data_IF_649779978257
#
_entry.id   IF_649779978257
#
_cell.length_a   1.000
_cell.length_b   1.000
_cell.length_c   1.000
_cell.angle_alpha   90.00
_cell.angle_beta   90.00
_cell.angle_gamma   90.00
#
_symmetry.space_group_name_H-M   'P 1'
#
loop_
_entity.id
_entity.type
_entity.pdbx_description
1 polymer ?
#
# COMPACT_ATOMS: atom_id res chain seq x y z
N UNK A 1 -7.43 5.89 -36.16
CA UNK A 1 -6.00 6.03 -36.15
C UNK A 1 -5.81 6.29 -34.58
N UNK A 2 -5.21 5.45 -33.72
CA UNK A 2 -4.81 5.75 -32.46
C UNK A 2 -3.79 6.03 -32.16
N UNK A 3 -3.64 7.29 -32.14
CA UNK A 3 -2.30 7.81 -31.18
C UNK A 3 -2.49 7.65 -29.40
N UNK A 4 -1.24 6.86 -29.22
CA UNK A 4 -1.03 6.36 -28.06
C UNK A 4 -0.05 7.03 -27.63
N UNK A 5 -0.57 7.58 -26.19
CA UNK A 5 -0.14 8.95 -25.67
C UNK A 5 1.10 8.29 -24.96
N UNK A 6 2.53 8.63 -25.34
CA UNK A 6 4.08 7.91 -24.64
C UNK A 6 3.82 8.61 -23.20
N UNK A 7 3.57 8.40 -22.38
CA UNK A 7 4.12 8.97 -20.96
C UNK A 7 5.35 8.68 -20.96
N UNK A 8 6.33 9.95 -20.64
CA UNK A 8 7.83 10.00 -20.53
C UNK A 8 8.63 9.62 -19.40
N UNK A 9 7.66 8.83 -18.40
CA UNK A 9 8.70 8.34 -17.21
C UNK A 9 8.64 6.69 -16.97
N UNK A 10 8.79 6.40 -18.23
CA UNK A 10 8.72 4.36 -18.00
C UNK A 10 9.64 3.93 -19.20
N UNK A 11 10.65 4.13 -19.38
CA UNK A 11 11.88 4.10 -19.73
C UNK A 11 12.81 3.30 -19.34
N UNK A 12 12.51 2.31 -19.44
CA UNK A 12 13.85 1.17 -18.50
C UNK A 12 15.33 1.65 -19.09
N UNK A 13 15.66 2.15 -17.80
CA UNK A 13 17.15 2.60 -17.78
C UNK A 13 18.18 1.21 -17.53
N UNK A 14 18.32 0.40 -18.46
CA UNK A 14 19.21 -0.14 -18.70
C UNK A 14 20.71 -0.19 -18.81
N UNK A 15 21.79 -0.12 -17.66
CA UNK A 15 22.87 -0.55 -17.73
C UNK A 15 23.52 0.83 -17.14
N UNK A 16 24.23 0.61 -15.41
CA UNK A 16 25.51 0.68 -15.52
C UNK A 16 25.62 1.29 -14.09
N UNK A 17 26.08 0.70 -13.00
CA UNK A 17 26.86 0.66 -11.85
C UNK A 17 26.56 -0.37 -10.63
N UNK A 18 27.81 -1.24 -10.97
CA UNK A 18 27.71 -2.13 -10.02
C UNK A 18 28.76 -1.54 -8.87
N UNK A 19 28.36 -1.16 -7.96
CA UNK A 19 29.37 -0.61 -6.56
C UNK A 19 29.07 -1.28 -5.86
N UNK A 20 29.82 -2.63 -5.49
CA UNK A 20 29.90 -2.74 -4.16
C UNK A 20 29.28 -2.72 -3.39
N UNK A 21 28.68 -3.83 -2.29
CA UNK A 21 27.98 -3.98 -1.14
C UNK A 21 28.54 -5.55 -1.24
N UNK A 22 28.93 -6.16 -0.05
CA UNK A 22 29.17 -7.16 0.61
C UNK A 22 28.95 -8.34 0.12
N UNK A 23 30.17 -9.13 0.23
CA UNK A 23 30.47 -10.68 0.04
C UNK A 23 29.89 -11.23 1.14
N UNK A 24 29.06 -11.97 0.96
CA UNK A 24 28.14 -12.88 1.70
C UNK A 24 28.49 -14.38 1.38
N UNK A 25 29.16 -15.44 2.23
CA UNK A 25 29.77 -16.66 2.12
C UNK A 25 28.52 -17.28 1.81
N UNK A 26 28.84 -18.54 1.08
CA UNK A 26 28.23 -19.49 -0.25
C UNK A 26 28.42 -20.63 0.69
N UNK A 27 27.52 -21.57 1.55
CA UNK A 27 27.49 -22.35 2.00
C UNK A 27 26.13 -22.94 0.75
N UNK A 28 26.46 -24.16 0.65
CA UNK A 28 25.56 -24.87 -0.58
C UNK A 28 24.87 -25.08 0.18
N UNK A 29 23.52 -24.59 0.47
CA UNK A 29 22.07 -25.27 0.89
C UNK A 29 21.49 -25.34 0.10
N UNK A 30 20.80 -26.36 0.14
CA UNK A 30 19.50 -26.84 -0.96
C UNK A 30 19.02 -25.56 -1.30
N UNK A 31 18.12 -25.74 -2.38
CA UNK A 31 17.34 -24.84 -3.03
C UNK A 31 15.62 -24.91 -2.24
N UNK A 32 15.81 -24.25 -1.06
CA UNK A 32 14.14 -24.23 -0.37
C UNK A 32 14.00 -22.43 -0.96
N UNK A 33 12.96 -22.45 -1.29
CA UNK A 33 12.40 -21.61 -2.73
C UNK A 33 11.65 -20.69 -1.26
N UNK A 34 12.31 -19.76 -0.49
CA UNK A 34 11.72 -18.20 0.09
C UNK A 34 12.41 -17.99 0.66
N UNK A 35 12.04 -16.49 1.48
CA UNK A 35 12.67 -15.74 2.52
C UNK A 35 12.41 -16.54 3.72
N UNK A 36 13.30 -16.88 4.37
CA UNK A 36 13.46 -17.70 5.65
C UNK A 36 14.54 -16.58 6.66
N UNK A 37 13.69 -17.21 7.68
CA UNK A 37 14.82 -16.28 9.06
C UNK A 37 15.62 -16.91 9.76
N UNK A 38 16.61 -17.22 9.69
CA UNK A 38 17.70 -18.04 10.44
C UNK A 38 18.36 -17.64 11.36
N UNK A 39 18.57 -18.09 12.56
CA UNK A 39 19.48 -17.73 13.43
C UNK A 39 20.49 -19.14 13.62
N UNK A 40 21.97 -18.58 13.16
CA UNK A 40 23.28 -19.11 13.35
C UNK A 40 23.57 -19.69 14.66
N UNK A 41 24.08 -20.77 14.40
CA UNK A 41 24.61 -21.36 15.72
C UNK A 41 25.55 -20.55 16.80
N UNK A 42 26.20 -19.09 16.18
CA UNK A 42 26.75 -18.63 16.94
C UNK A 42 26.28 -17.29 17.35
N UNK A 43 24.54 -17.27 17.11
CA UNK A 43 24.24 -16.16 17.65
C UNK A 43 23.87 -14.95 16.95
N UNK A 44 24.25 -14.63 15.24
CA UNK A 44 23.41 -14.24 14.49
C UNK A 44 22.81 -14.78 13.77
N UNK A 45 21.43 -13.90 13.49
CA UNK A 45 20.33 -13.59 13.51
C UNK A 45 20.34 -13.17 11.86
N UNK A 46 19.57 -13.56 10.74
CA UNK A 46 19.26 -13.09 9.45
C UNK A 46 18.46 -13.44 8.49
N UNK A 47 18.62 -13.31 7.00
CA UNK A 47 17.42 -13.56 5.80
C UNK A 47 18.42 -14.41 5.27
N UNK A 48 17.61 -15.66 5.18
CA UNK A 48 18.43 -16.63 3.70
C UNK A 48 17.21 -15.88 2.46
N UNK A 49 17.31 -15.65 1.54
CA UNK A 49 16.76 -14.75 0.48
C UNK A 49 17.12 -15.39 -0.57
N UNK A 50 16.08 -16.37 -1.56
CA UNK A 50 15.70 -16.80 -2.70
C UNK A 50 16.73 -15.62 -3.48
N UNK A 51 17.32 -16.31 -4.33
CA UNK A 51 17.39 -15.51 -5.84
C UNK A 51 16.50 -14.29 -6.44
N UNK A 52 15.42 -14.98 -6.50
CA UNK A 52 14.34 -14.26 -6.70
C UNK A 52 14.14 -12.96 -5.74
N UNK A 53 13.78 -12.82 -4.45
CA UNK A 53 13.66 -12.15 -3.49
C UNK A 53 14.95 -11.00 -3.38
N UNK A 54 15.93 -11.89 -3.44
CA UNK A 54 17.43 -10.47 -3.41
C UNK A 54 16.93 -9.69 -4.89
N UNK A 55 16.88 -10.08 -6.14
CA UNK A 55 16.35 -9.47 -7.25
C UNK A 55 15.20 -8.22 -7.02
N UNK A 56 14.58 -8.62 -6.21
CA UNK A 56 12.83 -8.01 -5.97
C UNK A 56 13.47 -6.93 -4.65
N UNK A 57 13.96 -7.34 -4.21
CA UNK A 57 14.59 -6.22 -3.02
C UNK A 57 15.61 -5.46 -3.97
N UNK A 58 16.43 -5.43 -4.17
CA UNK A 58 17.51 -4.75 -4.61
C UNK A 58 16.92 -3.79 -6.18
N UNK A 59 16.13 -3.83 -6.97
CA UNK A 59 15.08 -3.62 -7.47
C UNK A 59 13.92 -2.55 -7.08
N UNK A 60 13.47 -2.90 -6.35
CA UNK A 60 12.53 -2.11 -5.85
C UNK A 60 12.37 -1.31 -4.53
N UNK A 61 13.21 -2.21 -3.41
CA UNK A 61 13.09 -1.64 -2.13
C UNK A 61 13.98 -1.27 -2.14
N UNK A 62 15.50 -1.34 -2.36
CA UNK A 62 16.67 -0.99 -2.20
C UNK A 62 16.92 0.25 -3.23
N UNK A 63 16.83 0.33 -4.20
CA UNK A 63 16.60 1.37 -5.21
C UNK A 63 15.76 2.45 -5.43
N UNK A 64 15.09 2.94 -4.09
CA UNK A 64 13.59 3.93 -4.04
C UNK A 64 13.25 4.69 -5.37
N UNK A 65 12.41 4.18 -6.15
CA UNK A 65 12.16 4.17 -7.94
C UNK A 65 11.78 5.70 -7.69
N UNK A 66 11.20 6.71 -6.83
CA UNK A 66 11.14 7.73 -7.03
C UNK A 66 11.30 9.52 -6.29
N UNK A 67 12.44 8.75 -5.33
CA UNK A 67 13.29 10.17 -4.40
C UNK A 67 14.65 9.57 -4.08
N UNK A 68 15.48 10.28 -4.09
CA UNK A 68 16.84 10.78 -3.72
C UNK A 68 17.33 9.93 -2.48
N UNK A 69 18.08 9.52 -3.11
CA UNK A 69 19.03 8.71 -1.51
C UNK A 69 18.61 8.80 0.02
N UNK A 70 17.41 9.30 -0.03
CA UNK A 70 16.86 8.62 2.11
C UNK A 70 15.84 8.88 2.54
N UNK A 71 14.76 8.68 1.05
CA UNK A 71 12.90 7.97 1.20
C UNK A 71 12.93 6.99 2.41
N UNK A 72 11.90 7.16 2.60
CA UNK A 72 11.24 6.46 3.62
C UNK A 72 11.45 4.41 3.03
N UNK A 73 11.13 3.96 2.02
CA UNK A 73 11.10 3.20 1.49
C UNK A 73 12.39 2.24 1.61
N UNK A 74 13.95 3.28 1.77
CA UNK A 74 14.84 2.51 1.68
C UNK A 74 15.50 2.42 3.55
N UNK A 75 14.84 3.40 4.15
CA UNK A 75 15.00 2.98 5.88
C UNK A 75 14.29 1.99 6.04
N UNK A 76 12.56 2.49 5.92
CA UNK A 76 11.86 0.80 5.88
C UNK A 76 12.36 -0.36 5.30
N UNK A 77 13.11 -0.90 4.27
CA UNK A 77 13.93 -1.89 3.73
C UNK A 77 15.05 -2.32 5.10
N UNK A 78 15.59 -1.11 5.72
CA UNK A 78 16.72 -1.44 7.12
C UNK A 78 15.52 -2.28 8.24
N UNK A 79 14.46 -1.38 8.43
CA UNK A 79 13.38 -2.32 9.50
C UNK A 79 12.99 -3.67 9.21
N UNK A 80 12.66 -3.66 7.83
CA UNK A 80 12.46 -5.28 7.25
C UNK A 80 12.77 -6.47 7.49
N UNK A 81 14.66 -5.91 7.53
CA UNK A 81 15.79 -7.55 7.66
C UNK A 81 15.37 -7.51 9.33
N UNK A 82 14.63 -6.82 10.17
CA UNK A 82 14.38 -7.12 11.87
C UNK A 82 13.47 -7.31 12.17
N UNK A 83 12.26 -7.27 11.06
CA UNK A 83 10.80 -7.44 11.40
C UNK A 83 10.02 -8.50 10.15
N UNK A 84 9.96 -9.78 10.43
CA UNK A 84 9.72 -11.11 9.55
C UNK A 84 8.26 -9.82 9.02
N UNK A 85 7.21 -9.66 9.63
CA UNK A 85 5.97 -9.54 9.33
C UNK A 85 5.99 -8.20 7.82
N UNK A 86 6.93 -7.24 8.56
CA UNK A 86 7.03 -6.31 7.57
C UNK A 86 8.20 -6.68 6.38
N UNK A 87 9.11 -7.57 6.64
CA UNK A 87 9.98 -7.88 5.43
C UNK A 87 9.01 -8.81 4.35
N UNK A 88 8.08 -9.99 4.65
CA UNK A 88 6.72 -10.29 4.06
C UNK A 88 6.20 -9.73 3.68
N UNK A 89 5.66 -8.25 3.95
CA UNK A 89 4.74 -7.41 3.39
C UNK A 89 5.44 -7.03 2.22
N UNK A 90 6.49 -6.51 2.75
CA UNK A 90 7.92 -5.95 1.48
C UNK A 90 8.39 -6.38 -0.28
N UNK A 91 7.89 -7.83 0.42
CA UNK A 91 7.98 -8.47 -0.68
C UNK A 91 7.30 -9.09 -1.42
N UNK A 92 5.80 -8.91 -0.96
CA UNK A 92 4.55 -9.45 -2.19
C UNK A 92 4.30 -7.86 -2.26
N UNK A 93 4.58 -6.48 -1.83
CA UNK A 93 4.60 -5.55 -2.58
C UNK A 93 5.05 -5.81 -3.58
N UNK A 94 6.77 -5.86 -3.81
CA UNK A 94 7.37 -6.02 -4.66
C UNK A 94 6.75 -7.01 -5.72
N UNK A 95 6.89 -8.28 -5.24
CA UNK A 95 5.73 -8.93 -6.65
C UNK A 95 4.33 -8.32 -7.52
N UNK A 96 3.52 -7.79 -6.35
CA UNK A 96 2.76 -7.24 -6.97
C UNK A 96 2.73 -6.41 -7.92
N UNK A 97 3.96 -5.07 -7.87
CA UNK A 97 4.83 -4.48 -8.40
C UNK A 97 5.16 -4.56 -10.02
N UNK A 98 5.99 -6.29 -9.43
CA UNK A 98 6.59 -6.71 -10.68
C UNK A 98 5.78 -6.89 -11.42
N UNK A 99 4.95 -8.14 -10.91
CA UNK A 99 3.43 -8.44 -11.44
C UNK A 99 2.70 -6.91 -12.85
N UNK A 100 2.28 -6.04 -12.31
CA UNK A 100 2.05 -5.16 -12.65
C UNK A 100 2.92 -4.43 -13.77
N UNK A 101 4.29 -4.68 -13.92
CA UNK A 101 5.36 -3.95 -14.98
C UNK A 101 5.71 -4.96 -15.82
N UNK A 102 5.62 -6.48 -15.36
CA UNK A 102 6.04 -7.58 -16.23
C UNK A 102 4.87 -8.49 -16.31
N UNK A 103 4.00 -8.22 -17.80
CA UNK A 103 3.28 -8.86 -18.36
C UNK A 103 3.39 -10.71 -18.62
N UNK A 104 2.30 -11.29 -17.87
CA UNK A 104 3.00 -12.96 -18.51
C UNK A 104 3.29 -13.13 -20.05
N UNK A 105 4.30 -13.48 -21.23
CA UNK A 105 4.14 -13.15 -22.24
C UNK A 105 3.00 -14.35 -23.00
N UNK A 106 2.71 -15.31 -22.27
CA UNK A 106 2.16 -16.86 -23.40
C UNK A 106 0.57 -16.52 -22.92
N UNK A 107 -0.08 -15.17 -22.57
CA UNK A 107 -1.20 -15.10 -22.64
C UNK A 107 -1.63 -14.02 -23.25
N UNK A 108 -1.68 -13.90 -24.55
CA UNK A 108 -2.09 -12.53 -25.68
C UNK A 108 -3.66 -12.17 -25.11
N UNK A 109 -4.60 -13.07 -25.04
CA UNK A 109 -5.65 -13.01 -25.21
C UNK A 109 -6.69 -13.18 -23.85
N UNK A 110 -5.46 -13.40 -22.69
CA UNK A 110 -6.10 -13.10 -21.28
C UNK A 110 -5.28 -11.83 -20.84
N UNK A 111 -5.15 -11.18 -21.19
CA UNK A 111 -4.42 -9.71 -20.99
C UNK A 111 -4.96 -8.98 -19.75
N UNK A 112 -5.68 -9.64 -19.19
CA UNK A 112 -7.08 -8.91 -17.92
C UNK A 112 -6.63 -9.68 -17.01
N UNK A 113 -6.56 -11.24 -17.07
CA UNK A 113 -6.63 -12.01 -15.81
C UNK A 113 -5.02 -12.31 -15.28
N UNK A 114 -4.23 -12.42 -15.97
CA UNK A 114 -2.76 -12.55 -15.15
C UNK A 114 -2.23 -11.37 -14.52
N UNK A 115 -2.95 -9.95 -15.29
CA UNK A 115 -2.07 -8.76 -14.27
C UNK A 115 -2.75 -8.78 -12.84
N UNK A 116 -4.20 -9.53 -12.50
CA UNK A 116 -4.92 -9.25 -11.29
C UNK A 116 -4.91 -10.28 -10.48
N UNK A 117 -4.55 -11.72 -10.76
CA UNK A 117 -4.85 -12.72 -9.98
C UNK A 117 -2.74 -12.63 -9.41
N UNK A 118 -2.45 -12.73 -7.98
CA UNK A 118 -1.79 -12.89 -7.12
C UNK A 118 -0.50 -14.05 -7.59
N UNK A 119 0.56 -14.22 -7.97
CA UNK A 119 0.91 -15.33 -8.02
C UNK A 119 0.95 -15.99 -6.45
N UNK A 120 1.71 -17.09 -6.65
CA UNK A 120 1.64 -18.29 -5.35
C UNK A 120 2.47 -17.90 -4.27
N UNK A 121 3.89 -17.25 -5.02
CA UNK A 121 4.97 -16.37 -4.19
C UNK A 121 4.33 -15.06 -3.48
N UNK A 122 3.26 -14.29 -4.13
CA UNK A 122 3.00 -13.15 -3.55
C UNK A 122 1.65 -13.42 -2.58
N UNK A 123 0.90 -14.52 -2.56
CA UNK A 123 0.27 -15.24 -1.70
C UNK A 123 0.87 -15.53 -0.15
N UNK A 124 1.81 -16.56 -0.72
CA UNK A 124 2.58 -17.47 0.09
C UNK A 124 3.16 -16.05 1.18
N UNK A 125 3.84 -14.98 0.80
CA UNK A 125 4.58 -13.59 1.31
C UNK A 125 3.31 -12.74 2.33
N UNK A 126 1.86 -12.98 1.40
CA UNK A 126 1.60 -11.90 1.82
C UNK A 126 0.62 -12.89 3.14
N UNK A 127 0.68 -13.99 3.20
CA UNK A 127 -0.38 -15.57 4.30
C UNK A 127 0.81 -14.92 5.49
N UNK A 128 2.22 -14.95 5.26
CA UNK A 128 3.20 -15.06 6.10
C UNK A 128 3.13 -13.73 6.92
N UNK A 129 3.22 -12.59 5.83
CA UNK A 129 2.96 -11.05 6.72
C UNK A 129 1.87 -11.11 7.78
N UNK A 130 0.49 -11.66 7.19
CA UNK A 130 -0.56 -11.25 8.04
C UNK A 130 -0.64 -11.91 9.13
N UNK A 131 -0.41 -13.01 9.09
CA UNK A 131 -0.10 -14.18 10.24
C UNK A 131 0.76 -14.08 11.63
N UNK A 132 2.25 -13.67 10.91
CA UNK A 132 3.14 -12.89 11.99
C UNK A 132 2.70 -11.75 12.76
N UNK A 133 2.20 -10.39 11.64
CA UNK A 133 1.56 -9.14 12.06
C UNK A 133 0.58 -9.42 12.87
N UNK A 134 -0.35 -10.31 12.52
CA UNK A 134 -1.87 -10.54 13.79
C UNK A 134 -1.33 -11.29 15.20
N UNK A 135 -0.31 -12.14 15.28
CA UNK A 135 0.19 -12.63 16.24
C UNK A 135 1.14 -11.47 16.90
N UNK A 136 2.12 -10.25 16.22
CA UNK A 136 2.33 -8.95 17.22
C UNK A 136 1.53 -8.10 17.19
N UNK A 137 0.07 -7.94 17.00
CA UNK A 137 -0.85 -7.28 17.18
C UNK A 137 -1.91 -8.32 18.56
N UNK A 138 -1.49 -9.23 19.23
CA UNK A 138 -2.01 -9.51 20.16
C UNK A 138 -1.27 -9.37 21.69
N UNK A 139 -0.25 -8.70 21.13
CA UNK A 139 0.35 -7.87 22.24
C UNK A 139 -0.12 -6.44 21.82
N UNK A 140 -0.24 -5.70 23.14
CA UNK A 140 -0.50 -4.44 23.27
C UNK A 140 0.77 -3.52 22.93
N UNK A 141 0.38 -2.44 21.87
CA UNK A 141 1.58 -1.65 21.15
C UNK A 141 1.99 -0.34 22.74
N UNK A 142 2.70 -0.39 22.97
CA UNK A 142 3.38 -0.44 24.61
C UNK A 142 4.59 0.83 24.54
N UNK A 143 4.28 2.10 25.31
CA UNK A 143 5.80 2.14 25.31
C UNK A 143 7.19 1.74 25.29
N UNK A 144 6.89 0.26 26.03
CA UNK A 144 8.16 -0.55 25.48
C UNK A 144 9.04 -1.18 23.82
N UNK A 145 7.89 -0.51 23.35
CA UNK A 145 7.77 -0.78 21.95
C UNK A 145 8.89 0.57 21.14
N UNK A 146 10.11 0.05 20.55
CA UNK A 146 10.99 0.98 19.81
C UNK A 146 10.51 1.52 18.81
N UNK A 147 11.20 2.81 18.84
CA UNK A 147 10.50 3.49 17.52
C UNK A 147 10.69 2.84 16.15
N UNK A 148 11.41 1.77 16.32
CA UNK A 148 11.53 0.93 14.91
C UNK A 148 10.59 0.06 15.19
N UNK A 149 10.10 -0.43 16.03
CA UNK A 149 9.12 -1.76 16.15
C UNK A 149 7.61 -0.67 15.79
N UNK A 150 7.58 0.60 16.01
CA UNK A 150 6.48 1.14 15.72
C UNK A 150 6.50 1.48 14.43
N UNK A 151 7.62 1.79 13.55
CA UNK A 151 7.46 2.07 12.00
C UNK A 151 6.89 1.01 11.73
N UNK A 152 7.45 -0.34 12.05
CA UNK A 152 7.55 -1.75 11.61
C UNK A 152 6.02 -2.00 11.90
N UNK A 153 5.23 -1.94 12.11
CA UNK A 153 3.93 -1.92 12.37
C UNK A 153 3.61 -1.36 11.79
N UNK A 154 3.23 0.44 11.55
CA UNK A 154 2.47 1.20 11.53
C UNK A 154 3.06 0.71 9.26
N UNK A 155 4.29 0.33 8.91
CA UNK A 155 5.12 0.35 7.55
C UNK A 155 3.70 -0.97 6.73
N UNK A 156 4.06 -2.25 7.55
CA UNK A 156 2.82 -3.24 7.63
C UNK A 156 1.63 -2.95 7.08
N UNK A 157 0.83 -2.54 8.25
CA UNK A 157 -0.21 -2.27 8.32
C UNK A 157 -0.62 -1.31 7.00
N UNK A 158 0.17 -0.52 6.59
CA UNK A 158 0.38 -0.02 5.36
C UNK A 158 0.24 -0.73 3.98
N UNK A 159 1.00 -1.64 4.32
CA UNK A 159 1.92 -2.23 2.85
C UNK A 159 0.88 -3.55 2.86
N UNK A 160 -0.19 -4.27 3.60
CA UNK A 160 -1.33 -4.97 3.72
C UNK A 160 -2.84 -4.41 3.53
N UNK A 161 -2.55 -2.60 3.40
CA UNK A 161 -3.77 -2.16 2.92
C UNK A 161 -3.45 -1.70 1.65
N UNK A 162 -2.37 -1.61 0.88
CA UNK A 162 -2.30 -1.29 -0.63
C UNK A 162 -2.23 -2.48 -1.24
N UNK A 163 -2.01 -4.09 -0.35
CA UNK A 163 -1.93 -4.98 -1.73
C UNK A 163 -3.74 -5.23 -1.26
N UNK A 164 -4.48 -4.54 -0.88
CA UNK A 164 -5.99 -4.89 -1.01
C UNK A 164 -6.57 -4.64 -2.68
N UNK A 165 -5.59 -3.10 -2.73
CA UNK A 165 -5.82 -2.64 -4.28
C UNK A 165 -4.90 -3.41 -5.03
N UNK A 166 -3.92 -4.10 -5.16
CA UNK A 166 -3.34 -4.72 -5.87
C UNK A 166 -4.22 -6.30 -6.89
N UNK A 167 -5.22 -6.29 -6.02
CA UNK A 167 -5.98 -7.63 -6.92
C UNK A 167 -7.63 -6.91 -7.17
N UNK A 168 -7.40 -6.13 -8.09
CA UNK A 168 -9.17 -6.11 -8.40
C UNK A 168 -9.78 -6.66 -8.86
N UNK A 169 -10.82 -6.35 -9.03
CA UNK A 169 -11.87 -7.43 -9.93
C UNK A 169 -11.89 -8.29 -11.37
N UNK A 170 -11.65 -9.04 -11.93
CA UNK A 170 -11.79 -9.13 -13.35
C UNK A 170 -12.37 -8.32 -14.17
N UNK A 171 -13.52 -7.97 -13.53
CA UNK A 171 -13.90 -7.24 -14.85
C UNK A 171 -14.79 -6.23 -14.12
N UNK A 172 -15.22 -4.96 -14.69
CA UNK A 172 -16.07 -4.30 -13.90
C UNK A 172 -17.19 -4.34 -13.22
N UNK A 173 -17.92 -5.18 -14.15
CA UNK A 173 -19.09 -6.38 -13.37
C UNK A 173 -19.63 -7.08 -12.26
N UNK A 174 -17.51 -7.57 -12.41
CA UNK A 174 -17.09 -8.28 -11.09
C UNK A 174 -16.80 -7.34 -10.05
N UNK A 175 -16.94 -6.25 -10.52
CA UNK A 175 -16.35 -5.23 -9.07
C UNK A 175 -17.72 -4.51 -8.19
N UNK A 176 -17.44 -4.24 -7.37
CA UNK A 176 -18.52 -3.09 -6.74
C UNK A 176 -18.65 -2.11 -7.43
N UNK A 177 -19.79 -1.71 -7.33
CA UNK A 177 -21.13 -2.04 -6.81
C UNK A 177 -22.04 -2.53 -8.32
N UNK A 178 -21.02 -3.13 -9.40
CA UNK A 178 -21.94 -4.06 -9.94
C UNK A 178 -21.46 -5.51 -9.74
N UNK A 179 -20.91 -5.95 -8.99
CA UNK A 179 -21.01 -7.14 -8.61
C UNK A 179 -21.99 -7.85 -7.79
N UNK A 180 -22.96 -8.99 -7.98
CA UNK A 180 -23.90 -9.79 -7.59
C UNK A 180 -23.57 -10.05 -6.19
N UNK A 181 -25.48 -9.70 -5.36
CA UNK A 181 -25.09 -9.39 -3.87
C UNK A 181 -24.55 -10.31 -2.87
N UNK A 182 -23.98 -11.45 -3.49
CA UNK A 182 -23.38 -13.00 -3.20
C UNK A 182 -21.60 -12.23 -2.71
N UNK A 183 -21.05 -11.49 -3.08
CA UNK A 183 -19.43 -11.36 -3.42
C UNK A 183 -19.08 -10.24 -2.27
N UNK A 184 -20.07 -9.70 -1.76
CA UNK A 184 -19.56 -8.56 -0.62
C UNK A 184 -18.75 -8.35 0.09
N UNK A 185 -18.43 -9.64 0.69
CA UNK A 185 -17.20 -9.67 1.76
C UNK A 185 -15.81 -9.67 1.20
N UNK A 186 -15.26 -9.76 -0.09
CA UNK A 186 -13.88 -9.62 -0.38
C UNK A 186 -13.93 -8.32 -1.17
N UNK A 187 -15.37 -7.51 -1.43
CA UNK A 187 -15.19 -6.46 -2.45
C UNK A 187 -14.76 -5.28 -1.52
N UNK A 188 -14.97 -5.38 -0.38
CA UNK A 188 -14.85 -4.10 1.17
C UNK A 188 -13.53 -4.44 2.02
N UNK A 189 -12.95 -5.61 0.94
CA UNK A 189 -11.60 -5.64 2.07
C UNK A 189 -10.86 -5.15 2.19
N UNK A 190 -10.69 -3.75 0.92
CA UNK A 190 -9.95 -2.68 0.97
C UNK A 190 -10.06 -1.63 1.76
N UNK A 191 -11.40 -1.10 2.03
CA UNK A 191 -11.73 -0.65 2.88
C UNK A 191 -12.01 -0.73 4.62
N UNK A 192 -12.04 -2.42 4.86
CA UNK A 192 -11.85 -2.73 5.85
C UNK A 192 -10.54 -2.82 6.63
N UNK A 193 -9.43 -3.40 5.32
CA UNK A 193 -8.21 -3.26 5.80
C UNK A 193 -7.74 -1.42 6.25
N UNK A 194 -8.21 -0.22 5.76
CA UNK A 194 -7.96 0.49 5.65
C UNK A 194 -8.22 1.37 6.96
N UNK A 195 -9.66 0.83 7.29
CA UNK A 195 -10.05 1.51 8.64
C UNK A 195 -9.01 0.59 10.22
N UNK A 196 -8.99 -0.94 9.49
CA UNK A 196 -7.75 -1.25 10.27
C UNK A 196 -6.08 -0.79 10.90
N UNK A 197 -6.13 -0.44 9.43
CA UNK A 197 -4.54 0.53 9.87
C UNK A 197 -5.26 1.49 10.47
N UNK A 198 -6.05 2.28 10.20
CA UNK A 198 -6.15 3.95 10.92
C UNK A 198 -6.40 3.61 12.53
N UNK A 199 -7.06 2.39 12.52
CA UNK A 199 -6.93 2.10 14.13
C UNK A 199 -5.50 2.20 15.05
N UNK A 200 -4.23 2.08 14.27
CA UNK A 200 -3.27 1.88 14.83
C UNK A 200 -2.64 3.35 14.94
N UNK A 201 -3.56 4.17 14.42
CA UNK A 201 -2.46 5.32 14.13
C UNK A 201 -2.25 6.45 15.59
N UNK A 202 -2.88 6.04 17.03
CA UNK A 202 -2.76 6.26 17.75
C UNK A 202 -1.25 5.93 18.47
N UNK A 203 -1.48 4.83 18.52
CA UNK A 203 -0.64 3.47 19.28
C UNK A 203 1.18 3.69 18.26
N UNK A 204 0.43 3.79 16.88
CA UNK A 204 2.32 3.35 16.37
C UNK A 204 2.83 4.91 16.10
N UNK A 205 1.77 6.03 15.96
CA UNK A 205 2.13 7.48 15.58
C UNK A 205 3.00 7.73 14.67
N UNK A 206 2.58 7.92 13.61
CA UNK A 206 3.88 8.28 12.39
C UNK A 206 4.30 9.25 12.04
N UNK A 207 3.49 10.52 13.26
CA UNK A 207 3.90 11.23 13.13
C UNK A 207 4.95 11.93 14.42
N UNK A 208 5.00 10.83 15.43
CA UNK A 208 6.39 11.09 15.98
C UNK A 208 7.95 11.85 15.08
N UNK A 209 8.31 12.58 16.26
CA UNK A 209 9.78 12.94 15.83
C UNK A 209 10.56 11.92 15.17
N UNK A 210 10.80 10.56 16.16
CA UNK A 210 11.28 9.67 15.54
C UNK A 210 10.91 9.02 14.18
N UNK A 211 9.73 9.01 14.09
CA UNK A 211 9.09 8.25 12.96
C UNK A 211 10.11 8.36 11.30
N UNK A 212 10.26 6.99 11.01
CA UNK A 212 10.20 7.20 9.22
C UNK A 212 9.40 7.61 8.62
N UNK A 213 8.14 7.51 9.14
CA UNK A 213 7.12 8.63 8.22
C UNK A 213 6.53 10.26 8.61
N UNK A 214 7.15 10.19 9.22
CA UNK A 214 7.20 12.18 9.24
C UNK A 214 7.49 12.64 8.12
N UNK A 215 8.17 12.57 7.04
CA UNK A 215 8.57 13.11 6.21
C UNK A 215 7.04 12.91 5.01
N UNK A 216 6.38 11.88 5.26
CA UNK A 216 4.79 12.00 4.61
C UNK A 216 3.65 12.84 5.81
N UNK A 217 4.60 13.26 6.75
CA UNK A 217 3.13 14.70 7.18
C UNK A 217 2.25 15.47 6.49
N UNK A 218 2.94 15.82 5.30
CA UNK A 218 1.84 16.77 4.56
C UNK A 218 0.71 16.21 3.77
N UNK A 219 1.14 14.90 3.08
CA UNK A 219 -0.07 13.89 2.71
C UNK A 219 -0.82 13.03 3.79
N UNK A 220 -0.53 12.79 5.27
CA UNK A 220 -1.50 12.71 6.12
C UNK A 220 -2.42 13.90 6.14
N UNK A 221 -1.67 15.53 6.62
CA UNK A 221 -2.41 16.28 6.18
C UNK A 221 -3.67 16.54 5.41
N UNK A 222 -3.39 16.40 4.40
CA UNK A 222 -4.03 15.85 3.28
C UNK A 222 -5.37 15.12 3.00
N UNK A 223 -4.90 13.83 3.81
CA UNK A 223 -5.53 12.79 3.79
C UNK A 223 -6.87 13.00 5.33
N UNK A 224 -6.93 13.90 6.24
CA UNK A 224 -7.71 14.00 6.89
C UNK A 224 -8.25 15.93 7.00
N UNK A 225 -8.35 16.23 6.29
CA UNK A 225 -8.15 17.65 5.74
C UNK A 225 -10.16 17.63 5.77
N UNK A 226 -10.70 18.45 6.78
CA UNK A 226 -11.85 18.26 6.67
C UNK A 226 -12.64 19.25 5.64
N UNK A 227 -13.95 18.13 5.38
CA UNK A 227 -14.72 18.63 4.15
C UNK A 227 -15.40 20.30 4.47
N UNK A 228 -15.92 21.01 3.61
CA UNK A 228 -16.67 22.08 3.76
C UNK A 228 -17.60 22.50 4.82
N UNK A 229 -17.94 23.20 5.60
CA UNK A 229 -19.07 23.44 6.40
C UNK A 229 -20.14 22.87 6.08
N UNK A 230 -20.26 23.74 4.55
CA UNK A 230 -21.73 22.88 4.20
C UNK A 230 -21.79 23.76 2.66
N UNK A 231 -22.77 23.06 1.53
CA UNK A 231 -23.00 23.09 0.28
C UNK A 231 -21.79 22.72 -0.62
N UNK A 232 -22.24 23.07 -1.83
CA UNK A 232 -21.59 21.72 -2.84
C UNK A 232 -20.69 22.59 -4.05
N UNK A 233 -19.92 23.09 -3.27
CA UNK A 233 -18.31 24.05 -3.84
C UNK A 233 -18.12 23.22 -3.68
N UNK A 234 -17.47 23.18 -5.52
CA UNK A 234 -16.49 22.13 -6.33
C UNK A 234 -17.16 20.47 -6.86
N UNK A 235 -18.45 20.66 -6.43
CA UNK A 235 -19.44 19.43 -6.21
C UNK A 235 -19.64 19.67 -7.95
N UNK A 236 -19.48 18.35 -8.38
CA UNK A 236 -20.57 18.33 -10.40
C UNK A 236 -21.62 18.46 -10.00
N UNK A 237 -23.01 19.02 -10.97
CA UNK A 237 -24.39 18.96 -10.82
C UNK A 237 -24.13 17.53 -10.76
N UNK A 238 -23.83 16.49 -11.30
CA UNK A 238 -24.36 15.94 -11.56
C UNK A 238 -23.95 14.92 -10.34
N UNK A 239 -22.89 14.73 -9.42
CA UNK A 239 -22.84 14.37 -8.25
C UNK A 239 -23.84 14.60 -7.13
N UNK A 240 -24.06 15.77 -7.17
CA UNK A 240 -24.51 16.66 -6.15
C UNK A 240 -26.27 16.10 -6.49
N UNK A 241 -26.60 15.85 -7.64
CA UNK A 241 -27.85 15.31 -7.91
C UNK A 241 -27.82 13.89 -7.49
N UNK A 242 -26.92 12.88 -7.71
CA UNK A 242 -27.23 11.83 -7.46
C UNK A 242 -26.96 11.56 -5.88
N UNK A 243 -26.34 12.23 -5.62
CA UNK A 243 -26.08 12.30 -3.36
C UNK A 243 -27.19 12.98 -2.42
N UNK A 244 -27.79 13.68 -3.35
CA UNK A 244 -28.95 14.46 -3.27
C UNK A 244 -28.23 15.91 -2.26
N UNK A 245 -27.43 16.73 -2.99
CA UNK A 245 -26.78 17.94 -2.11
C UNK A 245 -27.40 19.16 -2.55
N UNK A 246 -27.23 19.99 -2.18
CA UNK A 246 -27.70 20.99 -2.20
C UNK A 246 -26.72 22.18 -1.64
N UNK A 247 -27.28 23.76 -1.76
CA UNK A 247 -26.43 25.11 -0.96
C UNK A 247 -26.62 24.87 0.59
N UNK A 248 -27.48 23.83 1.26
CA UNK A 248 -27.81 23.75 3.04
C UNK A 248 -27.32 22.41 3.07
N UNK A 249 -26.80 21.87 2.16
CA UNK A 249 -26.32 20.18 2.75
C UNK A 249 -24.81 20.47 3.78
N UNK A 250 -24.40 19.54 4.60
CA UNK A 250 -23.67 19.37 5.47
C UNK A 250 -23.60 18.07 6.30
N UNK A 251 -22.73 17.75 6.78
CA UNK A 251 -21.78 16.39 7.02
C UNK A 251 -23.41 15.92 8.37
N UNK A 252 -24.12 17.09 9.04
CA UNK A 252 -24.78 16.46 9.63
C UNK A 252 -26.53 16.11 9.24
N UNK A 253 -26.82 17.12 7.80
CA UNK A 253 -27.77 16.45 7.06
C UNK A 253 -28.02 15.67 5.64
N UNK A 254 -27.23 15.71 5.15
CA UNK A 254 -26.80 14.40 4.48
C UNK A 254 -25.69 13.76 4.69
N UNK A 255 -25.86 12.34 4.50
CA UNK A 255 -24.96 11.29 4.84
C UNK A 255 -23.74 11.13 3.86
N UNK A 256 -23.82 11.70 2.89
CA UNK A 256 -23.18 11.22 1.51
C UNK A 256 -22.09 12.92 1.25
N UNK A 257 -22.13 13.85 2.43
CA UNK A 257 -21.48 15.07 2.07
C UNK A 257 -20.23 14.69 2.00
N UNK A 258 -19.48 14.45 2.83
CA UNK A 258 -18.38 13.84 3.09
C UNK A 258 -17.43 13.11 2.00
N UNK A 259 -18.12 12.19 1.60
CA UNK A 259 -17.87 11.30 0.19
C UNK A 259 -17.78 12.43 -0.99
N UNK A 260 -19.06 12.60 -1.17
CA UNK A 260 -19.31 13.65 -2.94
C UNK A 260 -18.13 14.70 -2.47
N UNK A 261 -17.67 15.30 -1.38
CA UNK A 261 -16.35 16.48 -1.38
C UNK A 261 -15.10 15.68 -1.69
N UNK A 262 -15.08 14.41 -1.17
CA UNK A 262 -13.70 13.48 -1.25
C UNK A 262 -13.85 13.16 -2.73
N UNK A 263 -15.05 12.96 -3.42
CA UNK A 263 -14.53 12.54 -4.99
C UNK A 263 -14.55 14.16 -5.64
N UNK A 264 -15.21 14.85 -5.25
CA UNK A 264 -14.90 16.18 -5.92
C UNK A 264 -13.42 16.51 -6.03
N UNK A 265 -12.75 16.50 -4.86
CA UNK A 265 -11.25 16.75 -5.07
C UNK A 265 -10.53 15.90 -5.91
N UNK A 266 -10.86 14.56 -6.12
CA UNK A 266 -10.11 13.63 -6.87
C UNK A 266 -10.28 13.89 -8.43
N UNK A 267 -11.70 14.45 -8.78
CA UNK A 267 -12.16 14.43 -10.13
C UNK A 267 -11.57 15.52 -10.59
N UNK A 268 -11.30 16.85 -9.82
CA UNK A 268 -10.35 18.10 -10.16
C UNK A 268 -9.24 17.52 -10.63
N UNK A 269 -8.42 16.41 -10.64
CA UNK A 269 -6.72 16.16 -10.85
C UNK A 269 -6.74 15.03 -12.07
N UNK A 270 -5.43 15.87 -12.76
CA UNK A 270 -5.18 15.13 -13.93
C UNK A 270 -4.50 13.68 -13.01
N UNK A 271 -4.91 12.74 -14.31
CA UNK A 271 -3.97 11.57 -13.72
C UNK A 271 -2.57 11.11 -13.28
N UNK A 272 -1.79 12.07 -13.64
CA UNK A 272 -0.32 12.26 -13.24
C UNK A 272 -0.45 13.34 -12.43
N UNK A 273 -1.39 13.59 -11.29
CA UNK A 273 -1.60 14.31 -10.03
C UNK A 273 -2.19 13.43 -9.10
N UNK A 274 -2.28 12.38 -9.15
CA UNK A 274 -3.13 11.70 -8.64
C UNK A 274 -2.08 11.00 -7.37
N UNK A 275 -2.40 11.09 -6.13
CA UNK A 275 -1.63 10.46 -5.48
C UNK A 275 -2.29 9.63 -4.33
N UNK A 276 -1.79 8.71 -3.81
CA UNK A 276 -1.89 7.89 -2.67
C UNK A 276 -2.85 8.21 -1.61
N UNK A 277 -2.17 9.86 -1.13
CA UNK A 277 -2.56 10.66 -0.54
C UNK A 277 -4.23 11.61 -0.46
N UNK A 278 -4.12 11.75 -2.20
CA UNK A 278 -5.28 12.43 -2.38
C UNK A 278 -6.47 11.57 -2.61
N UNK A 279 -5.92 9.88 -3.05
CA UNK A 279 -7.40 9.03 -3.16
C UNK A 279 -7.93 8.51 -2.08
N UNK A 280 -6.72 8.41 -0.63
CA UNK A 280 -6.91 7.96 0.80
C UNK A 280 -7.97 8.89 1.51
N UNK A 281 -7.91 10.50 0.81
CA UNK A 281 -9.24 11.30 1.23
C UNK A 281 -10.62 10.91 1.44
N UNK A 282 -11.14 10.08 0.75
CA UNK A 282 -12.37 8.97 0.12
C UNK A 282 -12.69 7.75 0.78
N UNK A 283 -11.42 7.40 1.81
CA UNK A 283 -11.37 6.53 2.19
C UNK A 283 -11.69 6.73 3.94
N UNK A 284 -10.77 7.58 3.99
CA UNK A 284 -11.63 8.16 5.38
C UNK A 284 -12.67 9.13 6.11
N UNK A 285 -13.24 9.29 4.47
CA UNK A 285 -14.89 10.08 4.86
C UNK A 285 -16.32 8.92 5.51
N UNK A 286 -15.20 7.12 4.28
CA UNK A 286 -16.44 5.81 5.62
C UNK A 286 -16.38 6.27 6.39
N UNK A 287 -15.17 6.90 7.66
CA UNK A 287 -15.21 7.26 8.92
C UNK A 287 -16.03 8.76 9.72
N UNK A 288 -17.57 8.14 9.83
CA UNK A 288 -17.63 9.00 10.96
C UNK A 288 -17.42 8.92 12.40
N UNK A 289 -16.70 9.77 12.77
CA UNK A 289 -15.98 9.76 13.82
C UNK A 289 -15.17 9.43 14.41
N UNK A 290 -14.09 8.93 13.51
CA UNK A 290 -12.62 8.42 14.06
C UNK A 290 -11.35 8.97 14.32
N UNK A 291 -11.50 9.83 13.34
CA UNK A 291 -10.37 10.74 13.75
C UNK A 291 -10.73 12.64 14.09
N UNK A 292 -12.18 12.36 14.21
CA UNK A 292 -12.57 13.58 15.68
C UNK A 292 -12.53 13.40 16.57
N UNK A 293 -11.73 13.10 17.45
CA UNK A 293 -11.89 12.96 18.85
C UNK A 293 -10.51 12.56 19.26
#
# INVERSE_FOLDING_TARGET
PGTGTRIPDLQPVVARAVGSLGRVAGGLATAGAGAVWTCGGDGSAGWELGAREQELVMRYLGRSLVTSDDGVNRKLLGVAFTHPFLMHASLAISLAYDRYLHPHPLQPQSRTRTHRTPSLQEAHHTHLSTSLFARRLQTPISTHDTDTDKDAIWGTAAALALLTFCTPAPTPEESWPLAPSSSTAADFAWLRMSTGKMSLWRAANPLRPTSLFLPLAPTFATMSAPPPISGITGISSALARVCGLDDSSDAENNVYFGAAHAVAMIQGLRDSEVTVGRTAVFMGEGEGGGLRR
#
